data_IF_211487714851
#
_entry.id   IF_211487714851
#
_cell.length_a   1.000
_cell.length_b   1.000
_cell.length_c   1.000
_cell.angle_alpha   90.00
_cell.angle_beta   90.00
_cell.angle_gamma   90.00
#
_symmetry.space_group_name_H-M   'P 1'
#
loop_
_entity.id
_entity.type
_entity.pdbx_description
1 polymer ?
#
# COMPACT_ATOMS: atom_id res chain seq x y z
N UNK A 1 -32.75 -24.31 -4.42
CA UNK A 1 -31.39 -22.72 -4.61
C UNK A 1 -30.76 -22.79 -3.31
N UNK A 2 -28.87 -23.19 -3.43
CA UNK A 2 -28.11 -23.11 -2.13
C UNK A 2 -28.34 -21.76 -1.76
N UNK A 3 -28.38 -21.62 -0.47
CA UNK A 3 -28.64 -20.28 0.71
C UNK A 3 -26.99 -19.91 0.29
N UNK A 4 -26.64 -18.99 -0.32
CA UNK A 4 -25.41 -18.72 -0.32
C UNK A 4 -25.31 -17.63 1.11
N UNK A 5 -24.47 -17.92 2.19
CA UNK A 5 -23.88 -17.59 3.36
C UNK A 5 -23.54 -15.92 3.09
N UNK A 6 -24.77 -14.92 3.43
CA UNK A 6 -24.29 -13.34 3.11
C UNK A 6 -23.59 -13.38 3.97
N UNK A 7 -23.07 -13.75 5.37
CA UNK A 7 -21.96 -13.68 6.22
C UNK A 7 -20.66 -13.49 5.61
N UNK A 8 -20.15 -14.89 4.78
CA UNK A 8 -19.15 -14.81 3.40
C UNK A 8 -18.66 -13.80 3.11
N UNK A 9 -19.82 -13.13 2.00
CA UNK A 9 -19.55 -11.77 1.20
C UNK A 9 -19.81 -10.41 2.04
N UNK A 10 -19.91 -10.46 2.77
CA UNK A 10 -19.23 -9.66 3.86
C UNK A 10 -18.04 -9.34 4.45
N UNK A 11 -17.34 -10.63 4.35
CA UNK A 11 -15.47 -10.65 4.15
C UNK A 11 -15.14 -10.14 3.59
N UNK A 12 -15.75 -9.93 1.89
CA UNK A 12 -14.63 -8.93 0.72
C UNK A 12 -15.03 -7.64 1.29
N UNK A 13 -14.67 -7.65 3.05
CA UNK A 13 -15.12 -6.29 3.15
C UNK A 13 -13.69 -5.04 2.76
N UNK A 14 -13.61 -3.52 2.72
CA UNK A 14 -12.57 -2.53 2.10
C UNK A 14 -11.38 -3.04 2.92
N UNK A 15 -11.21 -3.69 3.70
CA UNK A 15 -9.73 -4.43 4.34
C UNK A 15 -8.63 -4.75 3.83
N UNK A 16 -9.58 -5.97 3.10
CA UNK A 16 -8.71 -6.99 2.02
C UNK A 16 -8.34 -6.70 0.89
N UNK A 17 -9.09 -5.03 0.72
CA UNK A 17 -8.72 -4.17 -0.79
C UNK A 17 -7.00 -3.02 -0.12
N UNK A 18 -7.25 -2.91 1.04
CA UNK A 18 -6.42 -1.93 1.40
C UNK A 18 -5.20 -2.97 2.10
N UNK A 19 -5.05 -4.37 2.74
CA UNK A 19 -4.51 -4.98 2.61
C UNK A 19 -3.43 -5.35 1.28
N UNK A 20 -3.86 -5.72 0.46
CA UNK A 20 -3.19 -5.96 -0.94
C UNK A 20 -2.72 -4.31 -1.40
N UNK A 21 -3.53 -3.59 -1.60
CA UNK A 21 -3.05 -2.11 -1.64
C UNK A 21 -1.54 -2.18 -0.96
N UNK A 22 -1.44 -2.49 0.04
CA UNK A 22 -0.49 -1.75 1.19
C UNK A 22 1.05 -2.92 0.94
N UNK A 23 0.43 -4.00 0.30
CA UNK A 23 1.63 -4.76 0.08
C UNK A 23 1.97 -4.75 -1.12
N UNK A 24 1.25 -4.73 -2.26
CA UNK A 24 1.68 -4.30 -3.55
C UNK A 24 2.69 -2.85 -3.85
N UNK A 25 2.20 -1.68 -2.76
CA UNK A 25 2.79 -0.64 -2.58
C UNK A 25 3.66 -0.82 -1.87
N UNK A 26 4.09 -1.58 -1.08
CA UNK A 26 5.36 -1.82 -0.10
C UNK A 26 6.38 -2.56 -1.79
N UNK A 27 6.13 -3.64 -2.32
CA UNK A 27 6.89 -3.51 -3.38
C UNK A 27 7.50 -2.72 -3.94
N UNK A 28 6.45 -2.12 -4.87
CA UNK A 28 6.51 -1.24 -6.05
C UNK A 28 8.03 -0.03 -5.32
N UNK A 29 7.29 0.54 -4.08
CA UNK A 29 7.81 1.96 -3.12
C UNK A 29 9.72 1.23 -2.96
N UNK A 30 9.63 0.05 -2.53
CA UNK A 30 11.40 -0.59 -2.72
C UNK A 30 12.16 -0.38 -3.52
N UNK A 31 11.48 -0.96 -4.92
CA UNK A 31 12.04 -0.83 -6.07
C UNK A 31 12.31 0.83 -6.60
N UNK A 32 11.41 1.78 -5.95
CA UNK A 32 11.19 3.38 -6.46
C UNK A 32 12.51 3.75 -5.25
N UNK A 33 12.54 3.25 -4.33
CA UNK A 33 13.80 3.78 -3.42
C UNK A 33 14.96 3.47 -3.71
N UNK A 34 15.71 2.16 -4.53
CA UNK A 34 16.56 2.02 -4.94
C UNK A 34 17.26 3.11 -5.89
N UNK A 35 16.04 3.37 -7.24
CA UNK A 35 16.02 4.47 -7.83
C UNK A 35 16.26 5.77 -7.43
N UNK A 36 15.85 6.16 -6.34
CA UNK A 36 15.34 7.72 -6.20
C UNK A 36 17.20 7.90 -4.91
N UNK A 37 17.63 6.80 -4.17
CA UNK A 37 18.76 6.55 -3.90
C UNK A 37 20.32 6.95 -4.76
N UNK A 38 19.61 6.05 -6.56
CA UNK A 38 21.10 6.13 -7.36
C UNK A 38 20.36 7.68 -8.29
N UNK A 39 19.61 8.40 -8.11
CA UNK A 39 19.73 9.75 -8.34
C UNK A 39 18.93 10.30 -7.68
N UNK A 40 19.89 10.90 -6.33
CA UNK A 40 20.01 11.92 -5.71
C UNK A 40 19.95 13.57 -5.75
N UNK A 41 20.01 13.62 -7.15
CA UNK A 41 20.27 14.82 -7.31
C UNK A 41 18.57 15.11 -7.85
N UNK A 42 17.92 14.44 -8.26
CA UNK A 42 16.54 14.72 -8.74
C UNK A 42 15.65 14.85 -7.80
N UNK A 43 15.26 16.30 -7.93
CA UNK A 43 14.37 16.83 -6.84
C UNK A 43 12.36 15.78 -7.06
N UNK A 44 12.24 15.63 -8.24
CA UNK A 44 11.11 14.73 -8.47
C UNK A 44 11.20 13.17 -7.69
N UNK A 45 12.28 12.78 -7.53
CA UNK A 45 12.88 11.72 -7.04
C UNK A 45 12.33 11.89 -5.21
N UNK A 46 12.96 13.16 -4.92
CA UNK A 46 12.75 13.28 -3.61
C UNK A 46 10.87 13.57 -3.03
N UNK A 47 10.63 13.96 -3.84
CA UNK A 47 8.78 14.06 -3.91
C UNK A 47 8.68 12.87 -3.59
N UNK A 48 8.56 12.06 -4.55
CA UNK A 48 8.14 10.74 -4.68
C UNK A 48 8.12 9.66 -3.65
N UNK A 49 9.71 9.88 -2.83
CA UNK A 49 10.15 9.72 -1.58
C UNK A 49 9.19 9.80 -0.30
N UNK A 50 8.92 11.00 0.15
CA UNK A 50 8.63 11.93 0.78
C UNK A 50 6.70 11.45 0.65
N UNK A 51 6.11 11.39 -0.29
CA UNK A 51 4.59 10.32 -0.52
C UNK A 51 4.96 8.50 -0.32
N UNK A 52 6.10 8.35 -1.14
CA UNK A 52 5.85 6.58 -0.63
C UNK A 52 6.23 6.31 1.05
N UNK A 53 6.85 7.62 1.56
CA UNK A 53 7.33 7.61 3.06
C UNK A 53 5.43 7.72 4.09
N UNK A 54 4.61 8.84 3.35
CA UNK A 54 2.80 9.32 4.19
C UNK A 54 2.30 7.97 3.87
N UNK A 55 2.25 7.17 2.20
CA UNK A 55 1.36 6.09 1.99
C UNK A 55 1.87 4.79 2.96
N UNK A 56 3.55 4.52 3.36
CA UNK A 56 4.05 3.70 3.90
C UNK A 56 3.45 3.79 5.54
N UNK A 57 3.11 5.00 5.95
CA UNK A 57 3.07 5.63 7.76
C UNK A 57 1.38 4.87 7.21
N UNK A 58 0.51 5.64 6.68
CA UNK A 58 -0.83 5.00 6.30
C UNK A 58 -1.07 3.74 6.44
N UNK A 59 0.06 2.91 5.54
CA UNK A 59 -0.51 1.69 5.76
C UNK A 59 -0.27 0.67 7.18
N UNK A 60 1.15 1.22 7.89
CA UNK A 60 1.32 1.17 9.09
C UNK A 60 0.10 1.21 10.42
N UNK A 61 0.00 2.66 10.29
CA UNK A 61 -1.20 3.27 10.84
C UNK A 61 -2.18 2.23 10.62
N UNK A 62 -2.52 1.86 9.67
CA UNK A 62 -3.86 0.97 9.23
C UNK A 62 -3.78 -0.17 9.77
N UNK A 63 -2.59 -1.31 9.82
CA UNK A 63 -2.35 -2.66 9.90
C UNK A 63 -2.02 -2.70 11.69
N UNK A 64 -1.88 -1.41 12.39
CA UNK A 64 -2.12 -1.55 13.57
C UNK A 64 -4.06 -1.18 14.65
N UNK A 65 -4.45 -0.97 13.48
CA UNK A 65 -6.13 -0.58 13.43
C UNK A 65 -7.07 -1.94 14.35
#
# INVERSE_FOLDING_TARGET
>A
MKKLNLIEMESIKGGDRIEQFCAGFAGVAAIYEIAVIANLWNPVGWGAQIAGAAIGLGCAGYALR
#
